data_IF_020575931510
#
_entry.id   IF_020575931510
#
_cell.length_a   1.000
_cell.length_b   1.000
_cell.length_c   1.000
_cell.angle_alpha   90.00
_cell.angle_beta   90.00
_cell.angle_gamma   90.00
#
_symmetry.space_group_name_H-M   'P 1'
#
loop_
_entity.id
_entity.type
_entity.pdbx_description
1 polymer ?
#
# COMPACT_ATOMS: atom_id res chain seq x y z
N UNK A 1 8.53 -5.72 11.59
CA UNK A 1 6.95 -4.75 11.56
C UNK A 1 7.38 -3.95 10.58
N UNK A 2 7.49 -3.30 9.73
CA UNK A 2 8.38 -2.14 9.09
C UNK A 2 7.09 -0.88 9.28
N UNK A 3 7.25 0.32 9.63
CA UNK A 3 7.07 1.61 10.07
C UNK A 3 7.28 2.78 9.79
N UNK A 4 6.77 3.57 9.09
CA UNK A 4 7.34 5.09 8.36
C UNK A 4 6.87 6.18 8.83
N UNK A 5 7.27 7.23 9.42
CA UNK A 5 6.81 8.56 9.00
C UNK A 5 6.78 9.61 8.63
N UNK A 6 6.00 10.20 7.99
CA UNK A 6 6.34 10.89 6.47
C UNK A 6 5.17 11.39 6.47
N UNK A 7 5.13 12.39 5.31
CA UNK A 7 3.76 13.21 4.59
C UNK A 7 3.60 12.52 3.72
N UNK A 8 3.54 11.31 3.56
CA UNK A 8 2.42 10.62 2.59
C UNK A 8 2.73 11.14 1.51
N UNK A 9 4.05 10.99 0.89
CA UNK A 9 4.54 10.89 -0.72
C UNK A 9 5.04 9.94 -1.74
N UNK A 10 4.85 9.93 -2.85
CA UNK A 10 6.03 8.79 -2.90
C UNK A 10 6.76 8.25 -2.56
N UNK A 11 7.90 8.97 -2.55
CA UNK A 11 9.25 9.12 -1.33
C UNK A 11 9.19 7.97 -0.25
N UNK A 12 8.37 9.07 0.54
CA UNK A 12 7.52 7.89 1.61
C UNK A 12 7.54 6.49 1.37
N UNK A 13 7.15 6.38 -0.07
CA UNK A 13 6.44 5.14 -0.05
C UNK A 13 7.72 3.97 -0.52
N UNK A 14 8.09 4.57 -0.96
CA UNK A 14 9.43 4.46 -1.14
C UNK A 14 10.36 3.84 -0.65
N UNK A 15 10.75 4.57 0.32
CA UNK A 15 11.20 4.19 1.61
C UNK A 15 10.53 3.19 2.31
N UNK A 16 9.56 3.03 2.68
CA UNK A 16 8.55 2.27 3.58
C UNK A 16 8.98 0.62 2.90
N UNK A 17 8.79 0.60 1.21
CA UNK A 17 8.81 -0.41 0.86
C UNK A 17 10.24 -0.85 0.66
N UNK A 18 11.47 -0.34 0.36
CA UNK A 18 12.46 -0.46 0.75
C UNK A 18 12.77 -0.98 2.14
N UNK A 19 12.32 -0.52 3.27
CA UNK A 19 12.19 -0.99 4.71
C UNK A 19 11.62 -2.25 4.63
N UNK A 20 10.70 -2.45 3.95
CA UNK A 20 10.04 -4.11 4.03
C UNK A 20 10.76 -4.98 3.29
N UNK A 21 11.75 -4.38 2.22
CA UNK A 21 12.64 -5.49 1.61
C UNK A 21 13.86 -5.51 2.54
N UNK A 22 14.48 -4.51 2.75
CA UNK A 22 15.57 -4.96 4.42
C UNK A 22 15.38 -5.78 4.68
N UNK A 23 13.72 -5.98 5.62
CA UNK A 23 13.65 -7.17 6.42
C UNK A 23 13.61 -8.21 6.10
N UNK A 24 12.82 -8.16 4.73
CA UNK A 24 12.99 -9.57 4.21
C UNK A 24 14.08 -10.80 4.48
N UNK A 25 13.80 -11.87 4.01
CA UNK A 25 14.61 -12.94 4.34
C UNK A 25 15.27 -12.99 3.24
N UNK A 26 16.54 -13.14 2.56
CA UNK A 26 16.77 -13.50 1.25
C UNK A 26 16.35 -14.66 0.69
N UNK A 27 15.94 -15.58 0.89
CA UNK A 27 15.05 -16.79 0.31
C UNK A 27 13.50 -16.80 0.40
N UNK A 28 13.00 -15.97 0.86
CA UNK A 28 11.57 -15.74 1.01
C UNK A 28 10.86 -15.01 -0.52
N UNK A 29 9.92 -15.29 -1.04
CA UNK A 29 9.19 -14.87 -1.64
C UNK A 29 8.54 -13.53 -1.39
N UNK A 30 8.89 -12.54 -2.56
CA UNK A 30 8.11 -11.27 -2.48
C UNK A 30 6.48 -11.45 -1.91
N UNK A 31 6.10 -10.56 -1.01
CA UNK A 31 4.92 -10.80 -0.14
C UNK A 31 3.81 -9.85 -1.43
N UNK A 32 2.72 -10.49 -1.22
CA UNK A 32 1.14 -10.14 -2.13
C UNK A 32 1.50 -8.83 -1.27
N UNK A 33 1.19 -7.68 -2.46
CA UNK A 33 0.48 -6.23 -1.63
C UNK A 33 -0.66 -5.95 -1.90
N UNK A 34 -1.41 -5.21 -0.76
CA UNK A 34 -3.07 -4.69 -0.99
C UNK A 34 -2.77 -2.71 -0.31
N UNK A 35 -3.19 -2.55 -1.29
CA UNK A 35 -3.68 -1.15 -0.53
C UNK A 35 -5.11 -0.70 -1.19
N UNK A 36 -5.22 0.67 -0.55
CA UNK A 36 -6.60 1.89 -0.97
C UNK A 36 -5.98 2.25 -2.75
N UNK A 37 -6.91 3.03 -2.89
CA UNK A 37 -6.95 3.55 -4.35
C UNK A 37 -5.90 4.42 -3.97
N UNK A 38 -4.54 4.44 -3.57
CA UNK A 38 -3.89 5.67 -3.63
C UNK A 38 -2.45 5.56 -4.14
N UNK A 39 -2.02 6.54 -5.33
CA UNK A 39 -1.72 6.05 -6.51
C UNK A 39 0.03 5.83 -6.19
N UNK A 40 0.44 7.15 -4.89
CA UNK A 40 1.94 6.71 -4.68
C UNK A 40 2.30 5.40 -3.91
N UNK A 41 1.22 4.48 -3.93
CA UNK A 41 1.96 3.15 -3.67
C UNK A 41 1.99 2.71 -4.82
N UNK A 42 1.63 2.90 -5.70
CA UNK A 42 2.01 1.72 -7.04
C UNK A 42 3.10 2.05 -7.40
N UNK A 43 3.58 3.78 -7.04
CA UNK A 43 4.76 4.39 -7.69
C UNK A 43 5.92 3.77 -6.73
N UNK A 44 5.96 3.79 -5.51
CA UNK A 44 6.41 3.45 -4.61
C UNK A 44 7.19 1.57 -4.57
N UNK A 45 5.75 1.33 -4.78
CA UNK A 45 6.09 -0.09 -4.97
C UNK A 45 7.29 -0.81 -6.53
N UNK A 46 6.82 -0.12 -7.35
CA UNK A 46 7.39 0.00 -8.67
C UNK A 46 9.04 0.32 -9.14
N UNK A 47 9.16 1.62 -8.21
CA UNK A 47 10.53 1.52 -7.81
C UNK A 47 11.46 0.51 -6.63
N UNK A 48 10.99 0.07 -6.25
CA UNK A 48 11.67 -0.96 -5.15
C UNK A 48 11.77 -2.51 -5.87
N UNK A 49 10.19 -2.73 -6.25
CA UNK A 49 10.10 -4.10 -7.50
C UNK A 49 10.28 -3.94 -8.54
N UNK A 50 10.60 -2.99 -9.16
CA UNK A 50 10.65 -2.93 -10.64
C UNK A 50 12.03 -3.44 -11.01
N UNK A 51 12.14 -2.84 -12.37
CA UNK A 51 13.38 -2.86 -13.31
C UNK A 51 13.07 -2.05 -14.56
N UNK A 52 14.60 -1.50 -14.61
CA UNK A 52 14.47 -0.67 -16.02
C UNK A 52 14.56 -1.44 -16.89
N UNK A 53 13.74 -1.69 -18.16
CA UNK A 53 13.70 -2.35 -19.54
C UNK A 53 13.72 -1.11 -20.42
N UNK A 54 14.21 -1.61 -21.58
CA UNK A 54 14.94 -0.81 -22.84
C UNK A 54 13.73 -1.44 -23.44
N UNK A 55 12.65 -0.95 -24.60
CA UNK A 55 11.63 -1.31 -25.32
C UNK A 55 12.41 -1.38 -26.72
N UNK A 56 12.22 -2.70 -27.36
CA UNK A 56 13.26 -3.16 -28.65
C UNK A 56 12.71 -1.58 -29.29
N UNK A 57 14.08 -1.35 -30.13
CA UNK A 57 14.06 -0.55 -31.13
C UNK A 57 14.05 -0.57 -32.16
N UNK A 58 13.13 -0.25 -32.98
CA UNK A 58 12.59 -0.62 -34.63
C UNK A 58 14.18 0.13 -35.67
N UNK A 59 14.80 1.00 -35.23
CA UNK A 59 15.93 0.99 -36.30
C UNK A 59 15.51 2.97 -36.89
N UNK A 60 14.10 3.14 -36.55
CA UNK A 60 13.48 4.68 -36.92
C UNK A 60 13.36 5.47 -35.79
N UNK A 61 13.60 6.59 -36.17
CA UNK A 61 13.75 7.84 -35.13
C UNK A 61 14.08 7.82 -33.57
N UNK A 62 13.90 8.01 -32.98
CA UNK A 62 14.40 8.16 -31.34
C UNK A 62 14.65 7.24 -30.77
N UNK A 63 15.81 6.63 -30.23
CA UNK A 63 15.80 5.39 -29.31
C UNK A 63 15.10 5.89 -28.15
N UNK A 64 13.82 4.84 -27.63
CA UNK A 64 13.13 4.81 -26.92
C UNK A 64 13.81 4.85 -25.58
N UNK A 65 13.19 5.78 -24.47
CA UNK A 65 13.92 5.32 -22.91
C UNK A 65 13.37 4.57 -22.13
N UNK A 66 14.45 3.85 -21.14
CA UNK A 66 14.36 3.04 -20.60
C UNK A 66 12.56 3.39 -19.57
N UNK A 67 11.79 1.97 -19.45
CA UNK A 67 10.31 1.77 -18.69
C UNK A 67 10.54 1.27 -17.34
N UNK A 68 10.39 1.90 -16.40
CA UNK A 68 10.13 0.94 -15.01
C UNK A 68 9.54 0.10 -15.20
N UNK A 69 9.66 -1.61 -15.27
CA UNK A 69 8.63 -2.68 -15.31
C UNK A 69 8.98 -3.39 -14.06
N UNK A 70 7.83 -4.10 -13.64
CA UNK A 70 7.25 -4.82 -12.23
C UNK A 70 8.04 -6.23 -12.32
N UNK A 71 8.75 -6.90 -11.79
CA UNK A 71 9.55 -8.08 -11.60
C UNK A 71 7.92 -8.84 -11.93
N UNK A 72 8.37 -10.31 -12.67
CA UNK A 72 7.37 -11.06 -12.93
C UNK A 72 6.60 -11.41 -11.57
N UNK A 73 7.52 -11.63 -10.73
CA UNK A 73 6.99 -12.40 -9.27
C UNK A 73 6.24 -11.07 -8.13
N UNK A 74 6.04 -10.41 -8.39
CA UNK A 74 4.93 -8.88 -8.08
C UNK A 74 3.62 -9.21 -8.06
N UNK A 75 3.30 -8.81 -6.68
CA UNK A 75 1.76 -8.92 -6.67
C UNK A 75 1.33 -8.03 -6.20
N UNK A 76 0.20 -7.71 -6.42
CA UNK A 76 0.13 -6.54 -6.27
C UNK A 76 -2.20 -6.42 -5.94
N UNK A 77 -2.94 -6.14 -5.23
CA UNK A 77 -4.24 -5.18 -5.67
C UNK A 77 -4.46 -4.26 -5.06
N UNK A 78 -5.33 -3.16 -5.47
CA UNK A 78 -5.91 -2.33 -4.93
C UNK A 78 -7.09 -2.65 -4.78
N UNK A 79 -7.98 -2.33 -3.85
CA UNK A 79 -9.26 -1.72 -3.17
C UNK A 79 -9.72 -0.29 -3.44
N UNK A 80 -10.59 -0.36 -4.29
CA UNK A 80 -11.27 1.01 -4.55
C UNK A 80 -12.72 0.79 -3.67
N UNK A 81 -12.84 2.09 -2.96
CA UNK A 81 -13.93 2.11 -2.23
C UNK A 81 -15.13 3.65 -2.41
N UNK A 82 -15.89 3.15 -3.52
CA UNK A 82 -16.66 4.67 -4.23
C UNK A 82 -18.18 4.80 -3.00
N UNK A 83 -17.84 6.11 -3.04
CA UNK A 83 -19.14 6.33 -1.68
C UNK A 83 -19.89 7.88 -2.81
N UNK A 84 -21.38 8.23 -2.22
CA UNK A 84 -21.87 8.58 -2.88
C UNK A 84 -22.33 9.55 -1.95
N UNK A 85 -22.63 10.71 -1.47
CA UNK A 85 -22.66 10.95 -0.06
C UNK A 85 -22.28 10.65 1.16
N UNK A 86 -21.72 9.85 1.05
CA UNK A 86 -21.00 9.55 2.56
C UNK A 86 -20.85 8.22 2.73
N UNK A 87 -21.70 7.63 1.83
CA UNK A 87 -22.37 5.79 1.93
C UNK A 87 -21.37 5.27 1.32
N UNK A 88 -21.14 4.05 1.42
CA UNK A 88 -20.28 2.90 0.81
C UNK A 88 -21.09 2.51 -0.50
N UNK A 89 -21.45 2.87 -2.10
CA UNK A 89 -22.31 2.26 -3.11
C UNK A 89 -21.33 1.29 -3.63
N UNK A 90 -19.89 1.60 -3.65
CA UNK A 90 -19.40 0.11 -4.64
C UNK A 90 -17.80 -0.20 -4.14
N UNK A 91 -17.33 -1.12 -4.28
CA UNK A 91 -16.47 -1.63 -3.77
C UNK A 91 -15.59 -2.70 -5.07
N UNK A 92 -14.72 -1.68 -5.40
CA UNK A 92 -13.91 -2.41 -7.22
C UNK A 92 -12.68 -3.23 -5.92
N UNK A 93 -12.59 -4.50 -7.02
CA UNK A 93 -11.04 -4.73 -6.39
C UNK A 93 -10.44 -4.89 -7.94
N UNK A 94 -9.32 -4.53 -7.47
CA UNK A 94 -8.44 -4.63 -9.44
C UNK A 94 -7.14 -4.91 -9.01
N UNK A 95 -6.86 -6.33 -9.42
CA UNK A 95 -5.44 -6.51 -9.38
C UNK A 95 -4.51 -5.88 -10.78
N UNK A 96 -3.49 -5.33 -10.06
CA UNK A 96 -2.48 -4.44 -10.90
C UNK A 96 -1.32 -5.06 -11.54
N UNK A 97 -0.44 -5.98 -10.48
CA UNK A 97 0.43 -6.71 -11.32
C UNK A 97 0.08 -7.98 -10.31
N UNK A 98 0.77 -9.13 -11.25
CA UNK A 98 0.84 -10.40 -11.03
C UNK A 98 -0.25 -10.94 -11.93
N UNK A 99 -0.93 -12.35 -11.75
CA UNK A 99 -1.74 -13.36 -12.37
C UNK A 99 -3.07 -13.05 -11.36
N UNK A 100 -3.96 -12.61 -11.93
CA UNK A 100 -5.89 -12.35 -11.30
C UNK A 100 -5.89 -13.82 -10.17
N UNK A 101 -5.69 -14.30 -10.95
CA UNK A 101 -6.32 -15.88 -10.49
C UNK A 101 -5.89 -15.96 -9.09
N UNK A 102 -4.33 -16.09 -9.21
CA UNK A 102 -3.43 -16.45 -8.26
C UNK A 102 -2.89 -15.18 -7.08
N UNK A 103 -3.40 -14.19 -7.33
CA UNK A 103 -3.41 -12.79 -6.50
C UNK A 103 -4.48 -13.32 -5.82
N UNK A 104 -5.59 -13.27 -6.30
CA UNK A 104 -7.18 -13.88 -5.52
C UNK A 104 -6.86 -14.63 -4.66
N UNK A 105 -6.26 -16.19 -5.41
CA UNK A 105 -6.48 -16.97 -3.99
C UNK A 105 -5.34 -17.10 -2.76
N UNK A 106 -4.26 -16.45 -3.43
CA UNK A 106 -3.56 -16.33 -1.98
C UNK A 106 -4.18 -15.02 -1.38
N UNK A 107 -4.83 -14.49 -1.70
CA UNK A 107 -5.36 -13.11 -0.41
C UNK A 107 -7.11 -13.85 -0.32
N UNK A 108 -7.24 -15.07 -0.30
CA UNK A 108 -8.57 -15.42 -0.33
C UNK A 108 -9.96 -15.05 -0.68
N UNK A 109 -9.71 -14.61 -1.65
CA UNK A 109 -11.09 -14.56 -2.47
C UNK A 109 -11.18 -15.31 -3.23
N UNK A 110 -10.98 -16.45 -3.14
CA UNK A 110 -10.86 -17.28 -4.98
C UNK A 110 -12.74 -17.99 -5.05
N UNK A 111 -12.91 -17.99 -3.58
CA UNK A 111 -14.50 -18.67 -3.40
C UNK A 111 -15.93 -17.86 -3.48
N UNK A 112 -15.27 -16.91 -4.32
CA UNK A 112 -16.54 -15.62 -4.44
C UNK A 112 -16.83 -15.01 -2.84
N UNK A 113 -15.64 -14.65 -2.61
CA UNK A 113 -14.70 -13.76 -1.36
C UNK A 113 -14.41 -12.54 -1.94
N UNK A 114 -14.36 -11.49 -1.05
CA UNK A 114 -13.34 -10.28 -1.37
C UNK A 114 -12.69 -10.13 -0.30
N UNK A 115 -11.56 -9.86 -1.44
CA UNK A 115 -10.36 -9.13 -0.98
C UNK A 115 -10.29 -8.39 0.78
N UNK A 116 -10.32 -8.90 1.82
CA UNK A 116 -10.61 -8.48 2.83
C UNK A 116 -9.74 -7.38 3.70
N UNK A 117 -10.23 -5.88 3.36
CA UNK A 117 -9.33 -4.83 4.06
C UNK A 117 -9.87 -5.14 5.85
N UNK A 118 -10.49 -5.60 6.38
CA UNK A 118 -11.09 -5.82 7.30
C UNK A 118 -10.17 -6.47 8.60
N UNK A 119 -8.96 -6.83 8.20
CA UNK A 119 -8.18 -7.38 9.23
C UNK A 119 -6.95 -6.12 9.46
N UNK A 120 -7.00 -5.72 8.52
CA UNK A 120 -5.64 -4.06 8.46
C UNK A 120 -6.63 -3.00 9.05
N UNK A 121 -7.63 -2.71 8.69
CA UNK A 121 -8.50 -2.27 9.49
C UNK A 121 -8.66 -2.05 11.28
N UNK A 122 -9.30 -3.22 11.75
CA UNK A 122 -9.49 -3.98 13.12
C UNK A 122 -8.00 -3.60 13.77
N UNK A 123 -6.91 -3.90 12.85
CA UNK A 123 -5.33 -3.70 13.36
C UNK A 123 -5.44 -2.59 13.56
N UNK A 124 -5.50 -1.41 12.88
CA UNK A 124 -5.53 -0.49 12.97
C UNK A 124 -6.02 0.71 14.05
N UNK A 125 -7.06 -0.07 14.50
CA UNK A 125 -8.18 0.08 15.25
C UNK A 125 -8.15 -0.39 16.80
N UNK A 126 -6.96 -1.40 16.89
CA UNK A 126 -6.61 -1.95 17.95
C UNK A 126 -5.22 -1.52 18.35
N UNK A 127 -4.45 -0.75 17.14
CA UNK A 127 -3.16 0.03 17.14
C UNK A 127 -3.91 1.92 18.25
N UNK A 128 -4.90 2.18 17.54
CA UNK A 128 -5.88 3.38 17.62
C UNK A 128 -6.42 3.48 19.53
N UNK A 129 -6.69 2.07 19.32
CA UNK A 129 -7.11 1.91 20.66
C UNK A 129 -6.34 1.68 22.37
N UNK A 130 -5.07 1.15 21.43
CA UNK A 130 -4.53 0.34 22.55
C UNK A 130 -3.20 1.67 22.61
N UNK A 131 -3.31 2.90 21.54
CA UNK A 131 -1.97 4.09 22.29
C UNK A 131 -3.10 5.29 22.39
N UNK A 132 -2.96 5.73 23.89
CA UNK A 132 -3.49 6.82 24.53
C UNK A 132 -3.25 8.45 23.05
N UNK A 133 -2.02 8.12 22.58
CA UNK A 133 -1.15 9.11 22.04
C UNK A 133 -2.39 9.02 20.17
N UNK A 134 -2.85 7.89 19.80
CA UNK A 134 -3.32 7.88 18.60
C UNK A 134 -4.94 8.00 19.04
N UNK A 135 -5.49 8.06 20.25
CA UNK A 135 -7.20 8.44 20.98
C UNK A 135 -7.70 10.02 20.07
N UNK A 136 -6.25 10.72 20.48
CA UNK A 136 -6.60 12.41 20.77
C UNK A 136 -7.14 13.22 19.34
N UNK A 137 -7.90 12.24 18.37
CA UNK A 137 -8.01 13.01 17.14
C UNK A 137 -10.23 13.48 17.30
N UNK A 138 -10.77 12.74 17.93
CA UNK A 138 -12.06 12.78 17.97
C UNK A 138 -12.53 13.80 18.85
N UNK A 139 -12.11 14.51 19.58
CA UNK A 139 -12.38 15.54 20.58
C UNK A 139 -11.57 16.77 20.80
N UNK A 140 -12.13 17.70 20.49
CA UNK A 140 -11.72 19.34 19.78
C UNK A 140 -11.03 19.76 21.40
N UNK A 141 -11.45 19.14 22.19
CA UNK A 141 -11.34 19.53 23.67
C UNK A 141 -9.78 18.30 24.66
N UNK A 142 -10.23 17.56 24.36
CA UNK A 142 -8.63 16.41 24.52
C UNK A 142 -7.56 16.82 23.92
N UNK A 143 -7.27 17.44 23.35
CA UNK A 143 -6.14 18.07 22.59
C UNK A 143 -5.54 18.94 23.57
N UNK A 144 -6.62 20.00 24.64
CA UNK A 144 -5.71 20.48 25.41
C UNK A 144 -5.08 20.23 26.75
N UNK A 145 -5.53 19.17 27.13
CA UNK A 145 -5.60 18.69 28.07
C UNK A 145 -4.02 17.66 28.39
N UNK A 146 -4.08 16.81 27.50
CA UNK A 146 -2.95 16.25 26.92
C UNK A 146 -1.47 17.03 26.88
N UNK A 147 -1.42 18.62 26.25
CA UNK A 147 -0.40 19.22 26.26
C UNK A 147 0.00 19.82 27.66
N UNK A 148 -0.82 19.60 28.58
CA UNK A 148 -0.62 19.88 29.97
C UNK A 148 0.66 19.63 30.87
N UNK A 149 0.46 18.18 30.71
CA UNK A 149 1.24 16.90 30.99
C UNK A 149 2.90 16.68 30.59
N UNK A 150 2.94 17.63 29.53
CA UNK A 150 4.32 17.89 28.95
C UNK A 150 5.49 19.07 29.39
N UNK A 151 4.75 19.98 30.19
CA UNK A 151 5.34 21.21 30.69
C UNK A 151 5.49 21.36 31.78
N UNK A 152 5.85 20.16 33.01
CA UNK A 152 6.51 19.86 34.54
C UNK A 152 7.70 19.37 34.43
#
# INVERSE_FOLDING_TARGET
MSHHEGKRTADDCIEFFGDIERSRAIDSPIPVFTSDNWDPFEEGLLNVYGFLETPPYCGIGRKPDPILVPYPNLKYAKVCKKREKGRLVEVIQRVVYGDPKEVMQLLGADSGGKINTAYIERLNLTIRNSLARFMIKEGRNGCKEHLRWQKD
#
